data_IF_919503549029
#
_entry.id   IF_919503549029
#
_cell.length_a   1.000
_cell.length_b   1.000
_cell.length_c   1.000
_cell.angle_alpha   90.00
_cell.angle_beta   90.00
_cell.angle_gamma   90.00
#
_symmetry.space_group_name_H-M   'P 1'
#
loop_
_entity.id
_entity.type
_entity.pdbx_description
1 polymer ?
#
# COMPACT_ATOMS: atom_id res chain seq x y z
N UNK A 1 -2.31 14.99 48.12
CA UNK A 1 -1.98 13.80 47.38
C UNK A 1 -3.45 12.76 47.45
N UNK A 2 -4.25 12.99 46.47
CA UNK A 2 -5.30 12.34 45.72
C UNK A 2 -5.48 12.50 44.70
N UNK A 3 -4.80 11.99 43.83
CA UNK A 3 -4.65 11.65 42.12
C UNK A 3 -3.93 10.51 41.57
N UNK A 4 -3.19 9.69 42.67
CA UNK A 4 -2.60 8.19 42.54
C UNK A 4 -3.89 6.86 42.83
N UNK A 5 -5.12 7.30 43.01
CA UNK A 5 -6.23 6.15 43.32
C UNK A 5 -7.12 6.07 42.82
N UNK A 6 -7.49 7.07 41.21
CA UNK A 6 -7.87 6.60 40.41
C UNK A 6 -7.98 6.01 38.83
N UNK A 7 -8.59 5.30 38.52
CA UNK A 7 -8.27 4.90 37.38
C UNK A 7 -7.68 4.69 36.13
N UNK A 8 -6.65 4.64 35.09
CA UNK A 8 -6.10 5.25 34.09
C UNK A 8 -6.86 5.61 33.17
N UNK A 9 -8.28 5.00 32.76
CA UNK A 9 -9.12 5.19 32.10
C UNK A 9 -10.03 6.36 32.67
N UNK A 10 -10.45 6.38 33.85
CA UNK A 10 -11.55 7.26 34.27
C UNK A 10 -10.72 8.81 34.46
N UNK A 11 -9.46 8.77 35.16
CA UNK A 11 -8.57 10.09 35.02
C UNK A 11 -8.46 10.62 33.57
N UNK A 12 -8.21 9.65 32.62
CA UNK A 12 -8.06 10.00 30.94
C UNK A 12 -8.79 10.77 30.86
N UNK A 13 -10.48 10.01 30.91
CA UNK A 13 -11.97 10.92 30.61
C UNK A 13 -12.51 11.80 31.40
N UNK A 14 -11.72 12.05 32.48
CA UNK A 14 -11.90 13.47 33.46
C UNK A 14 -11.25 14.45 32.77
N UNK A 15 -9.68 14.10 32.59
CA UNK A 15 -9.09 14.76 32.21
C UNK A 15 -9.35 15.79 30.91
N UNK A 16 -10.10 14.87 30.12
CA UNK A 16 -10.38 15.12 28.56
C UNK A 16 -11.74 15.60 28.76
N UNK A 17 -12.92 15.21 29.12
CA UNK A 17 -13.76 15.64 29.92
C UNK A 17 -13.97 17.21 30.38
N UNK A 18 -13.10 17.69 31.20
CA UNK A 18 -12.73 19.17 31.64
C UNK A 18 -11.95 19.97 30.43
N UNK A 19 -12.01 20.05 29.27
CA UNK A 19 -11.78 20.72 28.03
C UNK A 19 -12.53 21.83 28.15
N UNK A 20 -13.57 21.96 28.64
CA UNK A 20 -14.49 23.02 28.25
C UNK A 20 -14.25 24.65 29.47
N UNK A 21 -13.78 24.31 30.75
CA UNK A 21 -14.12 25.20 31.45
C UNK A 21 -13.15 24.64 33.29
N UNK A 22 -11.56 25.34 33.66
CA UNK A 22 -10.53 26.26 32.55
C UNK A 22 -9.96 25.73 31.79
N UNK A 23 -9.42 26.26 30.26
CA UNK A 23 -9.30 25.60 29.32
C UNK A 23 -7.17 24.91 29.84
N UNK A 24 -7.38 23.81 30.45
CA UNK A 24 -5.82 23.45 30.86
C UNK A 24 -5.29 23.38 29.46
N UNK A 25 -4.17 23.91 28.87
CA UNK A 25 -3.20 23.85 28.37
C UNK A 25 -2.57 22.61 28.04
N UNK A 26 -2.81 21.83 27.16
CA UNK A 26 -2.08 20.44 26.85
C UNK A 26 -0.59 20.42 27.23
N UNK A 27 -0.22 21.77 27.59
CA UNK A 27 1.20 22.00 27.82
C UNK A 27 1.27 22.13 29.23
N UNK A 28 0.67 22.60 30.32
CA UNK A 28 0.38 22.35 31.69
C UNK A 28 0.32 20.83 32.33
N UNK A 29 -0.90 19.60 31.57
CA UNK A 29 -0.94 18.93 31.83
C UNK A 29 0.85 18.12 31.71
N UNK A 30 1.32 18.13 30.29
CA UNK A 30 2.38 17.25 29.99
C UNK A 30 3.86 17.99 31.01
N UNK A 31 3.90 19.01 31.35
CA UNK A 31 4.84 19.26 32.25
C UNK A 31 4.84 18.95 33.14
N UNK A 32 3.38 18.72 33.82
CA UNK A 32 3.13 18.29 35.23
C UNK A 32 3.36 16.79 35.20
N UNK A 33 2.87 16.37 33.97
CA UNK A 33 3.47 15.06 34.06
C UNK A 33 4.62 14.08 33.95
N UNK A 34 5.38 15.20 33.31
CA UNK A 34 7.15 14.96 32.91
C UNK A 34 7.62 14.89 34.30
N UNK A 35 7.29 16.16 35.24
CA UNK A 35 7.45 16.22 36.60
C UNK A 35 7.88 14.77 37.30
N UNK A 36 6.98 14.51 37.58
CA UNK A 36 5.71 13.17 38.57
C UNK A 36 6.31 11.64 37.79
N UNK A 37 7.25 11.37 36.93
CA UNK A 37 7.60 10.07 36.01
C UNK A 37 6.62 9.38 36.14
N UNK A 38 5.28 9.74 35.73
CA UNK A 38 4.38 8.70 35.30
C UNK A 38 4.41 8.63 33.77
N UNK A 39 5.15 8.45 33.37
CA UNK A 39 5.20 7.80 31.39
C UNK A 39 4.13 7.61 30.87
N UNK A 40 4.01 6.46 31.42
CA UNK A 40 2.61 5.37 31.33
C UNK A 40 1.32 6.06 31.16
N UNK A 41 1.27 7.23 32.18
CA UNK A 41 -0.04 7.99 32.15
C UNK A 41 -0.12 9.06 30.65
N UNK A 42 1.14 9.65 30.61
CA UNK A 42 1.18 10.66 29.91
C UNK A 42 1.02 9.88 28.37
N UNK A 43 1.20 9.02 28.17
CA UNK A 43 1.08 8.08 26.79
C UNK A 43 -0.70 7.44 26.59
N UNK A 44 -1.31 7.15 27.77
CA UNK A 44 -2.84 7.15 27.95
C UNK A 44 -3.49 8.20 27.48
N UNK A 45 -2.90 9.61 28.14
CA UNK A 45 -3.70 10.75 28.12
C UNK A 45 -3.46 11.50 26.85
N UNK A 46 -2.30 11.48 26.13
CA UNK A 46 -1.79 11.56 24.63
C UNK A 46 -2.72 10.75 23.57
N UNK A 47 -2.87 9.51 23.80
CA UNK A 47 -3.54 8.26 22.67
C UNK A 47 -5.26 8.92 22.55
N UNK A 48 -5.87 9.11 23.94
CA UNK A 48 -6.70 9.47 24.44
C UNK A 48 -7.57 10.95 24.06
N UNK A 49 -6.62 12.00 23.91
CA UNK A 49 -6.18 13.07 23.35
C UNK A 49 -6.00 12.90 21.54
N UNK A 50 -5.64 12.02 21.03
CA UNK A 50 -5.16 11.80 19.64
C UNK A 50 -6.59 11.45 19.29
N UNK A 51 -6.89 10.42 19.83
CA UNK A 51 -8.54 10.04 19.79
C UNK A 51 -10.29 11.08 19.20
N UNK A 52 -9.68 11.79 19.85
CA UNK A 52 -10.76 13.26 20.28
C UNK A 52 -10.14 14.37 19.19
N UNK A 53 -8.92 14.25 19.44
CA UNK A 53 -8.66 15.45 18.30
C UNK A 53 -7.13 15.30 17.65
N UNK A 54 -6.70 14.77 16.62
CA UNK A 54 -5.84 14.71 15.96
C UNK A 54 -4.84 15.79 15.67
N UNK A 55 -5.23 17.24 15.81
CA UNK A 55 -4.56 18.25 15.51
C UNK A 55 -3.97 18.94 16.83
N UNK A 56 -4.50 18.76 18.08
CA UNK A 56 -3.93 19.32 19.13
C UNK A 56 -2.81 19.09 19.62
N UNK A 57 -2.48 17.57 19.40
CA UNK A 57 -1.71 16.93 19.33
C UNK A 57 -0.28 17.36 18.64
N UNK A 58 -0.35 17.73 18.31
CA UNK A 58 0.51 18.60 16.83
C UNK A 58 1.82 18.42 17.30
N UNK A 59 2.04 19.47 18.14
CA UNK A 59 3.32 19.52 19.22
C UNK A 59 4.21 18.41 20.00
N UNK A 60 3.30 17.72 20.87
CA UNK A 60 3.53 16.06 21.32
C UNK A 60 3.81 15.07 20.36
N UNK A 61 3.00 15.09 18.85
CA UNK A 61 3.71 14.03 18.28
C UNK A 61 4.97 13.56 17.99
N UNK A 62 5.94 13.84 18.24
CA UNK A 62 7.49 13.57 18.48
C UNK A 62 7.51 12.75 19.58
N UNK A 63 6.95 12.81 20.83
CA UNK A 63 7.54 12.71 21.97
C UNK A 63 6.24 11.73 22.18
N UNK A 64 5.05 11.83 21.58
CA UNK A 64 4.39 10.87 21.28
C UNK A 64 4.78 9.07 20.49
N UNK A 65 5.71 9.53 19.73
CA UNK A 65 6.29 8.86 18.99
C UNK A 65 6.82 7.69 19.82
N UNK A 66 7.84 8.40 20.65
CA UNK A 66 9.27 7.56 21.39
C UNK A 66 8.02 7.27 22.99
N UNK A 67 6.89 7.90 23.53
CA UNK A 67 6.09 6.85 24.25
C UNK A 67 5.49 5.55 23.25
N UNK A 68 4.87 5.84 22.50
CA UNK A 68 4.77 4.73 21.89
C UNK A 68 5.77 3.45 21.86
N UNK A 69 7.01 3.79 20.99
CA UNK A 69 7.83 3.10 21.07
C UNK A 69 8.36 2.24 21.99
N UNK A 70 8.51 2.57 23.00
CA UNK A 70 8.51 2.20 24.68
C UNK A 70 7.37 0.99 25.10
N UNK A 71 6.31 1.92 25.18
CA UNK A 71 4.80 1.26 26.06
C UNK A 71 4.24 0.83 25.66
N UNK A 72 3.59 1.12 24.13
CA UNK A 72 2.50 0.07 23.22
C UNK A 72 2.85 0.46 21.78
N UNK A 73 3.63 -1.06 21.39
CA UNK A 73 4.08 -1.56 20.65
C UNK A 73 3.14 -0.83 18.95
N UNK A 74 1.44 -2.17 19.34
CA UNK A 74 0.67 -2.20 18.25
C UNK A 74 0.05 -1.15 18.09
N UNK A 75 -0.05 -0.07 18.35
CA UNK A 75 -0.65 1.22 18.53
C UNK A 75 0.14 2.40 17.43
N UNK A 76 1.67 2.01 17.58
CA UNK A 76 2.33 2.56 16.78
C UNK A 76 2.33 2.85 15.02
N UNK A 77 1.79 1.60 14.45
CA UNK A 77 1.71 1.65 13.16
C UNK A 77 0.65 2.35 12.87
N UNK A 78 -0.59 2.18 12.77
CA UNK A 78 -2.15 2.55 13.34
C UNK A 78 -1.78 4.40 13.28
N UNK A 79 -1.07 4.79 14.53
CA UNK A 79 -0.76 5.84 14.58
C UNK A 79 0.24 6.51 13.92
N UNK A 80 1.22 6.32 13.01
CA UNK A 80 1.52 6.60 12.12
C UNK A 80 0.77 7.03 10.40
N UNK A 81 -0.17 6.31 10.67
CA UNK A 81 -0.85 5.97 9.66
C UNK A 81 -1.84 6.59 9.76
N UNK A 82 -2.63 7.14 10.80
CA UNK A 82 -3.32 7.82 10.87
C UNK A 82 -2.72 10.10 10.91
N UNK A 83 -1.26 10.08 11.08
CA UNK A 83 -0.76 11.14 11.55
C UNK A 83 -0.23 11.72 10.13
N UNK A 84 -0.28 12.90 9.61
CA UNK A 84 0.83 13.84 8.49
C UNK A 84 1.59 14.27 9.03
N UNK A 85 1.45 15.31 10.21
CA UNK A 85 2.20 16.21 10.84
C UNK A 85 2.99 15.48 11.56
N UNK A 86 4.19 14.11 11.37
CA UNK A 86 5.39 13.65 11.86
C UNK A 86 6.39 13.97 11.42
N UNK A 87 7.51 14.40 11.94
CA UNK A 87 8.73 14.88 11.26
C UNK A 87 9.51 12.80 11.15
N UNK A 88 9.11 12.47 9.85
CA UNK A 88 9.67 11.92 9.57
C UNK A 88 10.69 10.44 9.97
N UNK A 89 11.77 11.38 9.96
CA UNK A 89 13.52 11.45 10.23
C UNK A 89 13.42 11.79 11.91
N UNK A 90 13.01 11.98 12.58
CA UNK A 90 13.15 11.65 14.27
C UNK A 90 12.36 10.48 14.41
N UNK A 91 11.10 10.28 13.99
CA UNK A 91 10.33 8.55 14.18
C UNK A 91 11.58 7.47 13.56
N UNK A 92 11.65 7.59 12.73
CA UNK A 92 12.59 6.33 12.55
C UNK A 92 14.09 6.47 13.20
N UNK A 93 14.93 7.64 13.82
CA UNK A 93 15.80 7.53 14.70
C UNK A 93 15.05 6.96 15.88
N UNK A 94 13.91 7.21 16.32
CA UNK A 94 13.71 6.47 17.51
C UNK A 94 13.15 5.07 17.25
N UNK A 95 12.37 4.21 15.95
CA UNK A 95 12.43 3.27 15.70
C UNK A 95 13.76 2.47 15.38
N UNK A 96 14.75 2.94 15.01
CA UNK A 96 15.98 2.33 15.12
C UNK A 96 16.68 2.12 16.16
N UNK A 97 16.55 2.91 17.61
CA UNK A 97 17.17 2.83 18.67
C UNK A 97 16.07 1.29 19.71
N UNK A 98 14.80 1.19 18.79
CA UNK A 98 13.98 0.41 19.80
C UNK A 98 13.40 -1.05 19.48
N UNK A 99 14.35 -0.95 17.71
CA UNK A 99 14.53 -1.98 16.55
C UNK A 99 13.19 -2.50 16.13
N UNK A 100 12.85 -1.50 15.74
CA UNK A 100 10.92 -0.98 15.59
C UNK A 100 10.82 -1.29 13.96
N UNK A 101 11.68 -2.74 13.55
CA UNK A 101 11.07 -2.75 11.84
C UNK A 101 10.16 -2.73 11.18
N UNK A 102 8.85 -3.38 11.14
CA UNK A 102 7.79 -2.83 10.72
C UNK A 102 7.75 -1.49 10.72
N UNK A 103 7.84 -0.69 11.65
CA UNK A 103 7.31 0.84 11.44
C UNK A 103 8.74 1.26 11.17
N UNK A 104 9.62 0.98 10.84
CA UNK A 104 10.75 1.51 9.85
C UNK A 104 10.48 1.23 8.35
N UNK A 105 10.10 0.38 8.11
CA UNK A 105 9.80 -0.17 6.77
C UNK A 105 8.34 0.74 6.38
N UNK A 106 7.30 1.42 6.97
CA UNK A 106 6.21 2.10 6.85
C UNK A 106 6.84 3.45 6.90
N UNK A 107 7.62 3.89 7.59
CA UNK A 107 8.41 4.94 7.74
C UNK A 107 9.06 5.43 6.15
N UNK A 108 10.11 4.39 6.18
CA UNK A 108 10.81 4.08 4.88
C UNK A 108 10.00 4.40 3.62
N UNK A 109 9.09 4.02 3.54
CA UNK A 109 8.16 3.86 1.94
C UNK A 109 7.37 5.34 2.22
N UNK A 110 6.65 5.97 3.40
CA UNK A 110 6.31 7.27 3.19
C UNK A 110 7.27 7.97 3.14
N UNK A 111 8.62 7.77 3.24
CA UNK A 111 9.68 8.83 2.89
C UNK A 111 10.44 9.04 1.34
N UNK A 112 9.07 7.71 0.67
CA UNK A 112 10.06 7.92 -0.78
C UNK A 112 11.41 7.05 -0.94
N UNK A 113 12.13 6.09 0.18
CA UNK A 113 12.58 5.54 -0.10
C UNK A 113 12.45 4.20 0.20
N UNK A 114 11.82 3.64 -1.00
CA UNK A 114 11.61 1.73 -0.68
C UNK A 114 12.63 0.82 -1.04
N UNK A 115 13.78 1.54 -1.47
CA UNK A 115 14.88 0.52 -1.56
C UNK A 115 15.23 0.14 -0.22
N UNK A 116 15.54 1.11 0.54
CA UNK A 116 15.85 1.05 2.11
C UNK A 116 15.01 0.16 2.84
N UNK A 117 14.04 0.43 2.60
CA UNK A 117 12.99 -0.45 3.19
C UNK A 117 12.94 -2.10 2.73
N UNK A 118 13.27 -2.20 1.49
CA UNK A 118 13.19 -3.41 0.98
C UNK A 118 14.56 -4.06 1.66
N UNK A 119 15.44 -3.30 1.81
CA UNK A 119 16.93 -4.15 2.76
C UNK A 119 16.47 -4.35 3.62
N UNK A 120 15.98 -3.11 4.70
CA UNK A 120 15.53 -3.73 5.87
C UNK A 120 14.85 -5.05 6.21
N UNK A 121 13.69 -5.46 5.59
CA UNK A 121 12.88 -6.36 5.28
C UNK A 121 13.63 -7.66 5.14
N UNK A 122 14.49 -7.66 4.15
CA UNK A 122 15.13 -8.79 4.01
C UNK A 122 16.09 -9.44 4.80
N UNK A 123 16.93 -8.11 5.49
CA UNK A 123 17.96 -8.19 6.26
C UNK A 123 17.62 -8.31 7.46
N UNK A 124 16.65 -8.10 7.93
CA UNK A 124 15.96 -7.98 9.44
C UNK A 124 15.18 -8.35 10.27
N UNK A 125 13.90 -8.54 8.98
CA UNK A 125 12.54 -9.88 8.81
C UNK A 125 12.69 -10.87 8.41
N UNK A 126 13.50 -10.96 7.32
CA UNK A 126 13.85 -12.56 6.89
C UNK A 126 12.12 -12.64 6.40
N UNK A 127 11.12 -12.20 5.78
CA UNK A 127 10.13 -12.49 5.85
C UNK A 127 9.84 -12.14 4.30
N UNK A 128 9.89 -13.61 3.69
CA UNK A 128 9.83 -13.11 2.09
C UNK A 128 8.69 -12.40 1.31
N UNK A 129 7.10 -13.44 2.21
CA UNK A 129 6.04 -12.96 2.07
C UNK A 129 5.82 -11.33 1.98
N UNK A 130 6.18 -10.58 3.09
CA UNK A 130 5.85 -9.89 3.71
C UNK A 130 7.19 -8.53 2.56
N UNK A 131 8.14 -8.88 2.35
CA UNK A 131 8.95 -8.08 1.13
C UNK A 131 8.01 -8.24 -0.14
N UNK A 132 7.62 -9.58 -0.66
CA UNK A 132 6.75 -9.54 -2.25
C UNK A 132 5.46 -8.54 -2.18
N UNK A 133 4.88 -8.40 -0.52
CA UNK A 133 3.51 -7.77 -0.66
C UNK A 133 3.87 -6.23 -0.86
N UNK A 134 5.48 -5.61 -0.04
CA UNK A 134 5.90 -4.39 -0.53
C UNK A 134 6.56 -4.56 -1.48
N UNK A 135 7.01 -4.77 -2.43
CA UNK A 135 7.88 -4.82 -3.66
C UNK A 135 5.97 -4.51 -5.00
N UNK A 136 5.01 -5.69 -4.79
CA UNK A 136 3.54 -5.66 -5.47
C UNK A 136 2.86 -4.05 -4.98
N UNK A 137 2.56 -3.49 -3.60
CA UNK A 137 2.10 -2.39 -3.27
C UNK A 137 2.72 -1.23 -4.10
N UNK A 138 4.21 -0.93 -4.08
CA UNK A 138 5.00 -0.22 -4.83
C UNK A 138 4.79 -0.11 -6.23
N UNK A 139 5.10 -1.58 -6.78
CA UNK A 139 4.57 -1.56 -8.39
C UNK A 139 5.64 -0.71 -8.90
N UNK A 140 6.91 -0.61 -8.37
CA UNK A 140 8.23 -0.41 -9.36
C UNK A 140 9.11 -1.43 -9.55
N UNK A 141 9.38 -1.38 -11.04
CA UNK A 141 10.28 -2.43 -11.58
C UNK A 141 11.62 -2.64 -10.98
N UNK A 142 12.16 -1.08 -10.67
CA UNK A 142 13.30 -0.83 -10.34
C UNK A 142 13.71 -1.58 -8.50
N UNK A 143 12.05 -1.75 -8.26
CA UNK A 143 12.24 -2.48 -6.83
C UNK A 143 12.06 -3.81 -6.57
N UNK A 144 11.79 -4.57 -7.74
CA UNK A 144 12.11 -6.14 -8.41
C UNK A 144 13.25 -6.13 -8.81
N UNK A 145 13.92 -4.92 -9.57
CA UNK A 145 15.34 -5.96 -9.82
C UNK A 145 16.48 -5.70 -8.16
N UNK A 146 16.11 -4.56 -7.22
CA UNK A 146 16.36 -4.62 -6.03
C UNK A 146 16.36 -6.09 -5.54
N UNK A 147 14.91 -6.73 -5.04
CA UNK A 147 14.80 -7.54 -4.57
C UNK A 147 15.29 -8.58 -5.35
N UNK A 148 15.89 -9.18 -6.58
CA UNK A 148 16.24 -9.93 -6.89
C UNK A 148 17.32 -10.07 -6.44
N UNK A 149 17.75 -9.15 -6.74
CA UNK A 149 19.58 -8.76 -6.50
C UNK A 149 19.77 -9.29 -4.69
N UNK A 150 19.22 -8.89 -4.24
CA UNK A 150 19.15 -8.88 -2.45
C UNK A 150 19.13 -10.65 -2.59
N UNK A 151 17.68 -11.15 -3.22
CA UNK A 151 17.47 -12.31 -3.11
C UNK A 151 18.22 -13.44 -3.36
N UNK A 152 19.11 -13.05 -4.22
CA UNK A 152 20.50 -14.30 -4.90
C UNK A 152 21.46 -14.63 -3.40
N UNK A 153 21.65 -13.95 -2.75
CA UNK A 153 22.05 -13.85 -1.43
C UNK A 153 21.26 -15.05 -0.19
N UNK A 154 20.30 -15.21 -0.33
CA UNK A 154 19.25 -15.83 0.42
C UNK A 154 18.58 -17.08 -0.22
N UNK A 155 18.89 -18.55 -0.73
CA UNK A 155 18.09 -19.32 -1.37
C UNK A 155 16.66 -19.26 -1.31
N UNK A 156 16.46 -19.29 0.10
CA UNK A 156 14.87 -19.23 0.77
C UNK A 156 13.90 -18.14 0.16
N UNK A 157 15.10 -17.45 0.02
CA UNK A 157 14.46 -16.07 -0.58
C UNK A 157 13.80 -16.05 -2.16
N UNK A 158 14.74 -16.95 -2.48
CA UNK A 158 14.27 -17.30 -3.85
C UNK A 158 13.37 -18.14 -4.55
N UNK A 159 13.12 -19.07 -3.34
CA UNK A 159 12.29 -20.22 -3.48
C UNK A 159 10.98 -19.83 -3.22
N UNK A 160 10.80 -18.57 -2.10
CA UNK A 160 9.64 -18.32 -1.94
C UNK A 160 9.00 -16.49 -3.40
N UNK A 161 9.73 -16.33 -3.70
CA UNK A 161 9.65 -15.23 -5.04
C UNK A 161 9.45 -16.61 -5.90
N UNK A 162 10.19 -17.38 -6.40
CA UNK A 162 9.59 -17.99 -7.34
C UNK A 162 8.00 -18.29 -7.03
N UNK A 163 7.41 -18.96 -6.15
CA UNK A 163 6.36 -19.82 -5.57
C UNK A 163 5.22 -18.41 -5.81
N UNK A 164 5.72 -16.99 -5.29
CA UNK A 164 4.56 -15.89 -5.28
C UNK A 164 4.72 -15.07 -6.80
N UNK A 165 5.45 -14.93 -7.38
CA UNK A 165 5.91 -13.40 -8.16
C UNK A 165 4.85 -14.31 -9.25
N UNK A 166 4.38 -15.02 -9.61
CA UNK A 166 4.07 -15.82 -10.88
C UNK A 166 3.20 -14.47 -11.83
N UNK A 167 2.49 -13.70 -10.95
CA UNK A 167 1.43 -12.51 -11.86
C UNK A 167 2.33 -11.37 -11.77
N UNK A 168 3.38 -11.01 -11.64
CA UNK A 168 3.83 -10.04 -11.80
C UNK A 168 4.99 -9.36 -12.22
N UNK A 169 5.89 -10.19 -12.85
CA UNK A 169 7.42 -10.37 -12.92
C UNK A 169 7.47 -10.88 -14.28
N UNK A 170 8.39 -10.78 -15.28
CA UNK A 170 8.78 -11.46 -16.37
C UNK A 170 9.29 -13.17 -15.64
N UNK A 171 9.10 -14.60 -15.68
CA UNK A 171 10.02 -15.54 -15.35
C UNK A 171 11.20 -15.51 -16.04
N UNK A 172 11.17 -14.82 -17.27
CA UNK A 172 12.54 -15.35 -17.69
C UNK A 172 13.86 -14.10 -16.93
N UNK A 173 13.66 -12.92 -16.69
CA UNK A 173 14.26 -12.16 -15.53
C UNK A 173 14.66 -12.46 -14.40
N UNK A 174 13.41 -13.14 -13.61
CA UNK A 174 14.30 -14.19 -12.70
C UNK A 174 15.32 -15.04 -12.71
N UNK A 175 14.92 -16.23 -13.94
CA UNK A 175 15.61 -17.51 -14.34
C UNK A 175 17.23 -16.69 -14.35
N UNK A 176 17.46 -15.89 -15.93
CA UNK A 176 19.09 -15.19 -15.98
C UNK A 176 19.69 -14.53 -15.06
N UNK A 177 18.65 -13.71 -13.72
CA UNK A 177 19.70 -13.49 -12.40
C UNK A 177 19.81 -14.60 -11.67
N UNK A 178 19.15 -16.00 -11.70
CA UNK A 178 19.67 -17.12 -10.77
C UNK A 178 20.93 -17.47 -10.76
N UNK A 179 22.13 -17.28 -9.80
CA UNK A 179 23.68 -18.04 -10.52
C UNK A 179 23.92 -19.14 -10.74
N UNK A 180 24.73 -19.57 -11.86
CA UNK A 180 24.62 -20.96 -12.06
C UNK A 180 25.76 -21.48 -10.95
N UNK A 181 25.40 -22.84 -10.06
CA UNK A 181 25.67 -23.22 -8.86
C UNK A 181 25.33 -22.82 -7.88
N UNK A 182 23.69 -22.08 -7.24
CA UNK A 182 23.12 -22.16 -6.13
C UNK A 182 22.08 -23.02 -5.83
N UNK A 183 22.47 -23.89 -5.15
CA UNK A 183 21.35 -25.13 -4.28
C UNK A 183 20.32 -24.37 -3.85
N UNK A 184 19.42 -24.45 -5.14
CA UNK A 184 17.87 -24.00 -4.38
C UNK A 184 17.30 -25.17 -3.95
N UNK A 185 16.48 -25.21 -2.62
CA UNK A 185 15.48 -26.79 -2.52
C UNK A 185 14.22 -26.42 -3.46
N UNK A 186 13.84 -27.28 -3.64
CA UNK A 186 12.73 -27.51 -4.57
C UNK A 186 12.40 -27.03 -5.36
N UNK A 187 13.70 -26.32 -6.40
CA UNK A 187 13.60 -25.20 -7.25
C UNK A 187 12.38 -25.80 -8.74
N UNK A 188 12.09 -27.42 -8.85
CA UNK A 188 11.85 -27.82 -9.91
C UNK A 188 10.40 -28.04 -9.79
N UNK A 189 9.50 -28.01 -8.29
CA UNK A 189 8.61 -27.98 -8.26
C UNK A 189 7.73 -26.71 -8.14
N UNK A 190 8.66 -25.55 -7.96
CA UNK A 190 8.44 -24.02 -7.72
C UNK A 190 8.71 -23.46 -8.97
N UNK A 191 9.66 -24.22 -9.97
CA UNK A 191 9.36 -23.65 -11.69
C UNK A 191 7.96 -24.10 -11.97
N UNK A 192 7.61 -25.52 -11.78
CA UNK A 192 6.62 -25.76 -12.51
C UNK A 192 5.18 -25.46 -12.08
N UNK A 193 5.21 -24.92 -10.36
CA UNK A 193 4.21 -23.72 -10.60
C UNK A 193 3.94 -22.72 -11.20
N UNK A 194 5.15 -22.30 -11.26
CA UNK A 194 5.30 -20.66 -11.62
C UNK A 194 5.05 -20.82 -13.21
N UNK A 195 5.62 -21.78 -13.78
CA UNK A 195 5.12 -21.93 -15.36
C UNK A 195 3.89 -22.02 -15.14
N UNK A 196 2.86 -23.15 -14.71
CA UNK A 196 1.75 -23.25 -14.80
C UNK A 196 0.45 -21.67 -14.30
N UNK A 197 1.39 -21.14 -13.27
CA UNK A 197 0.65 -19.89 -13.12
C UNK A 197 0.76 -19.27 -14.74
N UNK A 198 1.92 -19.33 -14.88
CA UNK A 198 2.28 -18.03 -16.54
C UNK A 198 1.39 -18.60 -17.35
N UNK A 199 1.53 -20.21 -17.55
CA UNK A 199 0.61 -20.38 -19.08
C UNK A 199 -1.18 -19.88 -18.38
N UNK A 200 -1.89 -20.02 -16.84
CA UNK A 200 -2.76 -19.24 -17.14
C UNK A 200 -3.04 -18.03 -17.35
N UNK A 201 -2.10 -17.11 -16.84
CA UNK A 201 -1.88 -15.85 -17.28
C UNK A 201 -1.97 -15.62 -19.28
N UNK A 202 -1.24 -16.51 -19.93
CA UNK A 202 -0.91 -16.12 -20.84
C UNK A 202 -2.32 -16.71 -21.80
N UNK A 203 -3.07 -17.59 -21.09
CA UNK A 203 -4.18 -18.24 -21.72
C UNK A 203 -5.43 -16.98 -22.08
N UNK A 204 -5.36 -16.35 -20.57
CA UNK A 204 -6.13 -15.31 -20.25
C UNK A 204 -6.30 -13.78 -20.95
N UNK A 205 -4.84 -13.74 -21.19
CA UNK A 205 -4.75 -12.93 -22.16
C UNK A 205 -5.14 -12.92 -23.63
N UNK A 206 -4.76 -14.28 -24.32
CA UNK A 206 -5.25 -14.70 -25.73
C UNK A 206 -6.60 -14.63 -25.48
N UNK A 207 -7.60 -15.34 -24.54
CA UNK A 207 -8.86 -15.03 -24.66
C UNK A 207 -9.27 -13.63 -24.55
N UNK A 208 -8.92 -12.80 -23.84
CA UNK A 208 -9.81 -11.54 -23.61
C UNK A 208 -8.97 -10.26 -24.92
N UNK A 209 -8.20 -11.00 -25.59
CA UNK A 209 -8.19 -10.89 -27.01
C UNK A 209 -8.50 -10.92 -27.65
N UNK A 210 -9.03 -12.45 -28.01
CA UNK A 210 -10.13 -12.86 -28.94
C UNK A 210 -11.20 -12.43 -29.02
N UNK A 211 -11.54 -12.23 -27.54
CA UNK A 211 -13.38 -11.41 -27.37
C UNK A 211 -13.18 -10.01 -27.54
N UNK A 212 -11.80 -9.10 -27.79
CA UNK A 212 -11.78 -7.97 -28.19
C UNK A 212 -11.76 -7.66 -29.19
N UNK A 213 -10.95 -8.57 -30.10
CA UNK A 213 -10.90 -8.29 -31.48
C UNK A 213 -11.89 -8.52 -32.13
N UNK A 214 -12.76 -9.78 -31.31
CA UNK A 214 -14.37 -10.45 -31.79
C UNK A 214 -15.19 -9.23 -31.82
N UNK A 215 -15.16 -8.40 -30.78
CA UNK A 215 -15.96 -7.74 -29.97
C UNK A 215 -15.65 -6.06 -31.39
N UNK A 216 -14.83 -5.88 -31.51
CA UNK A 216 -14.41 -4.82 -32.32
C UNK A 216 -15.03 -4.78 -33.81
N UNK A 217 -14.40 -5.86 -34.07
CA UNK A 217 -15.41 -6.47 -35.39
C UNK A 217 -16.42 -6.56 -35.67
N UNK A 218 -17.21 -6.91 -34.85
CA UNK A 218 -18.95 -7.30 -34.62
C UNK A 218 -19.38 -5.44 -34.63
N UNK A 219 -18.78 -4.72 -33.55
CA UNK A 219 -19.19 -2.95 -33.71
C UNK A 219 -18.78 -2.77 -35.18
N UNK A 220 -17.82 -2.65 -35.71
CA UNK A 220 -17.30 -2.03 -37.05
C UNK A 220 -18.33 -2.49 -37.81
N UNK A 221 -18.95 -3.83 -38.22
CA UNK A 221 -19.79 -4.02 -39.20
C UNK A 221 -21.03 -3.99 -38.63
N UNK A 222 -21.59 -3.51 -37.16
CA UNK A 222 -22.63 -2.95 -36.78
C UNK A 222 -22.68 -1.42 -37.54
N UNK A 223 -21.74 -0.83 -37.02
CA UNK A 223 -21.28 0.51 -37.92
C UNK A 223 -21.49 0.76 -39.35
N UNK A 224 -20.77 -0.51 -40.23
CA UNK A 224 -20.89 -0.16 -41.31
C UNK A 224 -22.58 -0.81 -41.86
N UNK A 225 -22.92 -1.25 -41.44
CA UNK A 225 -24.54 -1.65 -41.43
C UNK A 225 -25.42 -0.56 -41.63
N UNK A 226 -25.16 0.42 -40.01
CA UNK A 226 -26.18 1.61 -40.36
C UNK A 226 -25.87 2.79 -41.24
N UNK A 227 -24.08 2.73 -40.95
CA UNK A 227 -23.93 4.15 -42.32
C UNK A 227 -24.72 3.75 -43.61
N UNK A 228 -24.61 2.41 -44.01
CA UNK A 228 -24.83 2.29 -45.35
C UNK A 228 -26.69 1.35 -45.35
N UNK A 229 -27.18 1.76 -44.18
CA UNK A 229 -28.85 1.21 -44.16
C UNK A 229 -29.66 2.99 -44.63
N UNK A 230 -30.15 2.62 -45.27
CA UNK A 230 -31.86 3.84 -45.52
C UNK A 230 -32.28 3.81 -44.46
N UNK A 231 -32.46 5.15 -44.24
CA UNK A 231 -33.95 5.78 -43.33
C UNK A 231 -35.07 6.01 -43.93
N UNK A 232 -36.12 5.26 -43.74
CA UNK A 232 -37.57 6.05 -44.03
C UNK A 232 -38.13 7.10 -43.18
N UNK A 233 -38.07 7.75 -43.66
CA UNK A 233 -38.74 9.22 -43.04
C UNK A 233 -39.93 9.87 -43.66
N UNK A 234 -41.21 10.20 -43.23
CA UNK A 234 -42.06 10.79 -43.82
C UNK A 234 -42.30 10.30 -45.76
N UNK A 235 -42.34 9.06 -45.38
CA UNK A 235 -42.62 8.23 -47.50
C UNK A 235 -41.23 8.53 -48.09
N UNK A 236 -40.17 9.28 -47.42
CA UNK A 236 -38.78 9.42 -48.23
C UNK A 236 -37.82 8.54 -47.80
N UNK A 237 -36.86 8.18 -48.55
CA UNK A 237 -35.55 7.10 -48.39
C UNK A 237 -34.27 8.16 -48.49
N UNK A 238 -33.94 7.82 -47.39
CA UNK A 238 -32.71 8.85 -46.60
C UNK A 238 -31.39 7.88 -46.57
N UNK A 239 -30.31 8.78 -46.80
CA UNK A 239 -29.24 7.58 -46.95
C UNK A 239 -27.88 8.53 -45.48
N UNK A 240 -27.56 7.67 -44.71
CA UNK A 240 -26.30 8.57 -43.68
C UNK A 240 -25.28 8.61 -44.52
N UNK A 241 -25.16 9.73 -45.33
CA UNK A 241 -23.60 9.86 -45.61
C UNK A 241 -22.65 10.31 -44.49
N UNK A 242 -21.26 10.68 -44.57
CA UNK A 242 -20.74 11.84 -43.76
C UNK A 242 -21.18 13.38 -43.63
N UNK A 243 -21.82 13.29 -44.51
CA UNK A 243 -22.68 14.52 -44.63
C UNK A 243 -24.44 14.95 -44.18
N UNK A 244 -24.93 15.87 -43.61
CA UNK A 244 -26.42 15.21 -42.67
C UNK A 244 -27.08 14.76 -44.26
N UNK A 245 -28.15 13.89 -44.00
CA UNK A 245 -29.07 12.93 -44.59
C UNK A 245 -29.58 13.38 -46.16
N UNK A 246 -28.72 12.68 -47.28
CA UNK A 246 -29.51 13.11 -48.55
C UNK A 246 -30.73 12.58 -48.96
N UNK A 247 -31.69 13.07 -49.24
CA UNK A 247 -32.61 12.43 -49.94
C UNK A 247 -32.04 11.66 -51.11
N UNK A 248 -32.33 10.28 -51.35
CA UNK A 248 -32.37 9.64 -52.60
C UNK A 248 -34.06 9.81 -53.43
N UNK A 249 -33.58 10.65 -54.62
CA UNK A 249 -34.41 10.58 -55.35
C UNK A 249 -34.63 9.45 -56.31
N UNK A 250 -35.40 8.77 -56.48
CA UNK A 250 -36.03 7.29 -57.56
C UNK A 250 -35.30 7.99 -58.96
N UNK A 251 -34.23 6.72 -59.28
CA UNK A 251 -33.60 7.27 -60.65
C UNK A 251 -35.26 6.03 -61.40
N UNK A 252 -35.68 6.40 -62.36
CA UNK A 252 -36.75 5.51 -63.16
C UNK A 252 -35.90 5.20 -64.24
#
# INVERSE_FOLDING_TARGET
>A
MTLMKLGSEETVNLLIAHRTEPPLQVERVVKVLDSTHTVEYLHKYLDGLFQKDPKAGGQYHQRQVELYATYDKEKLLPFLRSCTDIPLQKALQVCEKHNRYEEMVFLLARMGNPKAALELVIKKLEDVDKAIEFAMEEGDDDLWDALIHLSISNPKFVTGLLNNVGTHIDPTKLIQQIPEHTEIPNLGASLVKLLQDFQVQVNLREGCRKILVKDSHSLMEKLYKLQGSAVYIDGKLYVRTYIPLMQLHRCV
#
